data_IF_907413706604
#
_entry.id   IF_907413706604
#
_cell.length_a   1.000
_cell.length_b   1.000
_cell.length_c   1.000
_cell.angle_alpha   90.00
_cell.angle_beta   90.00
_cell.angle_gamma   90.00
#
_symmetry.space_group_name_H-M   'P 1'
#
loop_
_entity.id
_entity.type
_entity.pdbx_description
1 polymer ?
#
# COMPACT_ATOMS: atom_id res chain seq x y z
N UNK A 1 37.80 47.58 61.48
CA UNK A 1 38.30 47.37 60.33
C UNK A 1 37.52 46.44 60.34
N UNK A 2 37.16 45.25 61.47
CA UNK A 2 36.72 44.13 61.27
C UNK A 2 34.88 44.04 60.53
N UNK A 3 34.24 45.36 60.82
CA UNK A 3 32.87 45.02 60.31
C UNK A 3 32.87 46.10 58.79
N UNK A 4 33.55 46.75 58.31
CA UNK A 4 33.61 46.70 56.68
C UNK A 4 34.01 45.51 55.93
N UNK A 5 35.02 44.45 56.63
CA UNK A 5 35.42 43.67 55.52
C UNK A 5 34.09 42.72 55.40
N UNK A 6 33.02 42.01 56.50
CA UNK A 6 32.33 41.69 56.72
C UNK A 6 31.10 42.16 55.76
N UNK A 7 30.92 43.62 55.79
CA UNK A 7 29.62 43.69 54.86
C UNK A 7 30.09 43.72 53.47
N UNK A 8 31.86 43.75 52.83
CA UNK A 8 31.83 43.65 51.44
C UNK A 8 31.56 41.90 51.28
N UNK A 9 31.90 41.03 52.00
CA UNK A 9 32.03 40.09 51.94
C UNK A 9 30.59 39.45 51.80
N UNK A 10 29.63 40.02 52.31
CA UNK A 10 28.08 39.58 52.37
C UNK A 10 27.31 40.31 50.92
N UNK A 11 27.75 41.18 50.69
CA UNK A 11 27.75 42.01 49.24
C UNK A 11 28.20 41.13 47.90
N UNK A 12 29.51 40.55 47.82
CA UNK A 12 29.74 40.06 47.07
C UNK A 12 28.98 38.40 47.31
N UNK A 13 28.53 38.12 48.24
CA UNK A 13 27.64 36.35 48.15
C UNK A 13 26.45 36.78 47.55
N UNK A 14 26.25 37.93 47.47
CA UNK A 14 24.51 38.26 46.97
C UNK A 14 24.87 38.51 45.54
N UNK A 15 25.82 38.91 44.65
CA UNK A 15 26.11 39.09 43.99
C UNK A 15 25.87 37.44 42.91
N UNK A 16 26.98 36.95 43.66
CA UNK A 16 27.11 35.52 43.53
C UNK A 16 26.06 34.51 43.14
N UNK A 17 24.92 34.44 44.30
CA UNK A 17 23.83 34.33 44.01
C UNK A 17 22.52 34.91 43.33
N UNK A 18 22.40 35.85 42.94
CA UNK A 18 21.57 36.70 41.92
C UNK A 18 22.39 36.14 40.29
N UNK A 19 23.22 35.68 40.18
CA UNK A 19 24.51 35.26 38.58
C UNK A 19 23.91 33.67 38.71
N UNK A 20 24.35 32.84 39.90
CA UNK A 20 23.53 31.68 40.21
C UNK A 20 21.94 31.36 39.63
N UNK A 21 21.28 32.21 39.95
CA UNK A 21 19.35 32.00 39.69
C UNK A 21 19.36 32.13 38.16
N UNK A 22 20.14 33.53 37.66
CA UNK A 22 20.32 33.67 36.07
C UNK A 22 20.78 33.00 35.23
N UNK A 23 21.51 32.07 35.70
CA UNK A 23 22.60 30.61 34.35
C UNK A 23 21.18 29.66 34.86
N UNK A 24 20.60 29.31 36.34
CA UNK A 24 19.31 28.29 36.49
C UNK A 24 18.25 28.71 35.28
N UNK A 25 18.34 29.79 35.52
CA UNK A 25 16.57 30.85 34.04
C UNK A 25 17.47 29.92 33.02
N UNK A 26 18.31 31.06 32.59
CA UNK A 26 18.52 30.51 31.09
C UNK A 26 18.61 28.47 30.90
N UNK A 27 19.22 28.08 31.42
CA UNK A 27 18.89 26.79 31.74
C UNK A 27 17.74 26.40 31.14
N UNK A 28 16.65 27.02 31.77
CA UNK A 28 15.06 26.14 32.12
C UNK A 28 14.36 27.26 30.48
N UNK A 29 14.95 27.98 30.20
CA UNK A 29 15.20 28.51 29.14
C UNK A 29 15.32 28.44 27.45
N UNK A 30 16.20 27.89 27.51
CA UNK A 30 16.94 26.95 26.13
C UNK A 30 16.03 25.35 26.43
N UNK A 31 15.90 25.03 27.19
CA UNK A 31 15.50 23.34 27.28
C UNK A 31 13.99 23.73 26.90
N UNK A 32 13.13 24.75 26.78
CA UNK A 32 11.82 24.98 26.70
C UNK A 32 12.09 24.72 25.22
N UNK A 33 12.60 25.91 24.55
CA UNK A 33 13.04 26.16 23.01
C UNK A 33 13.25 25.32 22.23
N UNK A 34 13.85 24.36 22.76
CA UNK A 34 14.44 22.60 21.85
C UNK A 34 13.25 21.50 21.45
N UNK A 35 12.30 21.99 22.83
CA UNK A 35 11.22 20.87 22.40
C UNK A 35 9.76 21.30 21.86
N UNK A 36 9.81 22.41 21.36
CA UNK A 36 8.42 22.91 20.53
C UNK A 36 9.17 23.83 18.89
N UNK A 37 9.98 23.57 18.41
CA UNK A 37 10.28 24.07 16.69
C UNK A 37 10.13 22.83 16.01
N UNK A 38 9.97 22.27 16.31
CA UNK A 38 8.88 21.05 15.12
C UNK A 38 7.23 20.91 15.27
N UNK A 39 6.13 22.05 15.50
CA UNK A 39 4.93 22.16 15.23
C UNK A 39 4.42 22.89 14.90
N UNK A 40 5.27 23.11 13.51
CA UNK A 40 4.16 23.29 12.51
C UNK A 40 3.82 22.17 11.88
N UNK A 41 3.29 21.47 12.72
CA UNK A 41 2.74 20.14 12.41
C UNK A 41 1.79 20.47 12.02
N UNK A 42 1.75 19.43 10.32
CA UNK A 42 0.20 19.78 9.67
C UNK A 42 -0.22 18.93 10.19
N UNK A 43 -1.93 18.71 10.42
CA UNK A 43 -2.93 17.96 11.20
C UNK A 43 -2.26 16.58 10.59
N UNK A 44 -1.90 16.28 9.59
CA UNK A 44 -1.69 14.80 8.81
C UNK A 44 -0.19 14.45 9.47
N UNK A 45 0.50 15.14 9.50
CA UNK A 45 1.87 14.93 10.40
C UNK A 45 1.26 14.38 11.39
N UNK A 46 0.23 15.29 12.20
CA UNK A 46 0.26 14.90 13.55
C UNK A 46 -0.35 13.50 13.55
N UNK A 47 -1.37 13.03 12.29
CA UNK A 47 -2.99 11.68 12.15
C UNK A 47 -1.69 10.67 11.91
N UNK A 48 -0.34 10.85 11.28
CA UNK A 48 0.26 9.92 10.90
C UNK A 48 1.93 9.75 11.74
N UNK A 49 1.85 10.35 13.07
CA UNK A 49 3.20 10.42 13.65
C UNK A 49 2.18 8.75 14.73
N UNK A 50 1.57 8.62 15.16
CA UNK A 50 0.69 7.95 15.61
C UNK A 50 0.73 6.44 14.98
N UNK A 51 1.65 5.39 15.74
CA UNK A 51 2.21 4.21 15.24
C UNK A 51 1.21 3.22 15.24
N UNK A 52 -0.25 3.74 15.71
CA UNK A 52 -1.85 2.81 15.15
C UNK A 52 -2.19 3.72 13.95
N UNK A 53 -2.13 4.60 13.84
CA UNK A 53 -2.73 5.09 12.25
C UNK A 53 -1.71 5.10 11.38
N UNK A 54 -0.60 5.18 11.37
CA UNK A 54 1.02 4.73 10.58
C UNK A 54 0.05 3.75 10.12
N UNK A 55 0.12 2.07 10.82
CA UNK A 55 -0.08 0.92 10.40
C UNK A 55 -1.45 0.81 9.76
N UNK A 56 -2.67 1.35 10.13
CA UNK A 56 -3.62 1.33 9.40
C UNK A 56 -4.00 2.48 7.77
N UNK A 57 -3.22 2.87 7.41
CA UNK A 57 -3.28 3.92 6.89
C UNK A 57 -2.21 2.92 5.60
N UNK A 58 -1.14 2.42 5.89
CA UNK A 58 -0.21 1.44 5.21
C UNK A 58 -0.87 0.15 5.03
N UNK A 59 -1.70 -0.39 5.73
CA UNK A 59 -2.68 -1.32 5.48
C UNK A 59 -3.91 -1.47 4.44
N UNK A 60 -4.24 -0.29 4.39
CA UNK A 60 -5.78 0.49 3.32
C UNK A 60 -4.87 1.14 2.23
N UNK A 61 -3.72 1.56 1.80
CA UNK A 61 -3.06 1.61 1.33
C UNK A 61 -2.62 0.07 0.14
N UNK A 62 -1.41 -0.68 0.82
CA UNK A 62 -1.42 -2.02 0.20
C UNK A 62 -2.46 -2.84 -0.27
N UNK A 63 -3.57 -2.54 0.47
CA UNK A 63 -4.42 -3.39 -0.02
C UNK A 63 -5.40 -2.73 -1.32
N UNK A 64 -4.70 -1.56 -1.04
CA UNK A 64 -5.70 -0.38 -2.51
C UNK A 64 -4.24 -1.05 -3.67
N UNK A 65 -3.41 -1.37 -3.20
CA UNK A 65 -2.58 -1.08 -4.44
C UNK A 65 -2.37 -2.89 -4.72
N UNK A 66 -2.66 -3.89 -4.31
CA UNK A 66 -2.67 -5.31 -4.53
C UNK A 66 -4.36 -5.52 -5.22
N UNK A 67 -5.39 -5.40 -3.86
CA UNK A 67 -6.98 -5.67 -4.21
C UNK A 67 -7.59 -5.33 -5.50
N UNK A 68 -7.27 -3.97 -5.82
CA UNK A 68 -7.42 -2.84 -7.51
C UNK A 68 -7.51 -3.85 -8.82
N UNK A 69 -5.94 -4.17 -8.78
CA UNK A 69 -5.41 -4.99 -9.72
C UNK A 69 -5.83 -6.45 -9.76
N UNK A 70 -5.68 -6.89 -9.09
CA UNK A 70 -6.46 -8.33 -8.98
C UNK A 70 -7.85 -8.34 -9.07
N UNK A 71 -8.75 -7.52 -9.12
CA UNK A 71 -10.08 -7.65 -9.03
C UNK A 71 -10.28 -6.83 -10.40
N UNK A 72 -9.91 -6.03 -10.95
CA UNK A 72 -9.52 -6.30 -12.30
C UNK A 72 -9.10 -6.85 -13.68
N UNK A 73 -8.16 -7.95 -13.29
CA UNK A 73 -7.58 -9.07 -14.16
C UNK A 73 -8.73 -10.41 -14.21
N UNK A 74 -9.34 -10.58 -12.27
CA UNK A 74 -10.76 -11.24 -12.74
C UNK A 74 -11.36 -10.62 -13.45
N UNK A 75 -11.88 -9.63 -13.05
CA UNK A 75 -13.30 -8.97 -14.46
C UNK A 75 -13.03 -9.12 -15.72
N UNK A 76 -11.61 -8.72 -16.18
CA UNK A 76 -11.35 -9.34 -17.35
C UNK A 76 -11.52 -10.43 -18.11
N UNK A 77 -11.04 -11.37 -17.06
CA UNK A 77 -11.05 -13.20 -17.10
C UNK A 77 -12.61 -13.01 -17.71
N UNK A 78 -13.33 -12.67 -16.37
CA UNK A 78 -14.93 -13.19 -16.62
C UNK A 78 -15.58 -12.53 -17.77
N UNK A 79 -15.11 -11.38 -18.50
CA UNK A 79 -15.70 -10.55 -19.62
C UNK A 79 -15.48 -11.33 -20.80
N UNK A 80 -14.43 -12.01 -20.72
CA UNK A 80 -13.69 -13.09 -21.73
C UNK A 80 -14.40 -13.80 -21.87
N UNK A 81 -14.19 -15.01 -20.97
CA UNK A 81 -15.25 -16.18 -20.87
C UNK A 81 -17.03 -15.65 -21.33
N UNK A 82 -17.25 -14.88 -20.37
CA UNK A 82 -18.67 -14.87 -21.48
C UNK A 82 -18.78 -14.28 -22.96
N UNK A 83 -17.70 -13.84 -23.24
CA UNK A 83 -17.81 -13.47 -24.81
C UNK A 83 -17.43 -14.27 -25.81
N UNK A 84 -17.02 -15.98 -24.73
CA UNK A 84 -16.66 -16.98 -25.82
C UNK A 84 -17.41 -17.60 -26.77
N UNK A 85 -17.26 -17.51 -28.01
CA UNK A 85 -17.22 -18.09 -29.23
C UNK A 85 -17.89 -19.17 -29.79
N UNK A 86 -18.38 -20.25 -30.79
CA UNK A 86 -17.91 -21.17 -31.45
C UNK A 86 -16.83 -21.07 -32.52
N UNK A 87 -15.74 -21.96 -32.27
CA UNK A 87 -14.55 -21.60 -33.22
C UNK A 87 -13.22 -21.12 -32.94
N UNK A 88 -13.35 -20.44 -31.34
CA UNK A 88 -12.76 -19.68 -30.59
C UNK A 88 -11.67 -19.99 -30.30
N UNK A 89 -10.04 -20.03 -30.70
CA UNK A 89 -8.76 -20.77 -30.23
C UNK A 89 -8.77 -20.06 -29.19
N UNK A 90 -8.85 -20.65 -28.17
CA UNK A 90 -8.26 -20.49 -26.27
C UNK A 90 -7.10 -21.23 -26.46
N UNK A 91 -6.56 -21.01 -25.27
CA UNK A 91 -5.26 -21.64 -24.02
C UNK A 91 -5.87 -21.71 -22.89
N UNK A 92 -5.89 -22.60 -22.38
CA UNK A 92 -6.12 -23.18 -21.25
C UNK A 92 -5.02 -22.68 -20.15
N UNK A 93 -5.20 -22.85 -18.99
CA UNK A 93 -3.92 -22.50 -17.64
C UNK A 93 -2.93 -23.39 -17.60
N UNK A 94 -3.08 -24.58 -18.28
CA UNK A 94 -2.40 -26.04 -18.28
C UNK A 94 -1.33 -25.78 -19.21
N UNK A 95 -1.46 -24.71 -20.14
CA UNK A 95 -0.74 -24.50 -21.05
C UNK A 95 -1.48 -25.54 -22.72
N UNK A 96 -2.42 -25.79 -22.78
CA UNK A 96 -2.94 -26.89 -23.27
C UNK A 96 -3.94 -25.90 -24.74
N UNK A 97 -3.66 -25.53 -26.04
CA UNK A 97 -4.49 -25.24 -26.90
C UNK A 97 -5.41 -26.09 -27.47
N UNK A 98 -6.43 -25.21 -27.67
CA UNK A 98 -7.88 -26.22 -28.63
C UNK A 98 -8.32 -25.23 -29.16
N UNK A 99 -9.84 -25.76 -29.79
CA UNK A 99 -10.55 -25.05 -30.11
C UNK A 99 -12.04 -24.99 -29.72
N UNK A 100 -12.91 -24.22 -29.55
CA UNK A 100 -14.49 -24.27 -29.13
C UNK A 100 -14.83 -24.85 -30.17
N UNK A 101 -15.76 -25.95 -29.63
CA UNK A 101 -16.79 -26.33 -30.67
C UNK A 101 -17.98 -26.25 -30.34
N UNK A 102 -18.35 -25.57 -29.17
CA UNK A 102 -19.63 -25.33 -28.65
C UNK A 102 -19.53 -25.39 -27.20
N UNK A 103 -19.75 -23.29 -27.17
CA UNK A 103 -20.57 -22.94 -25.76
C UNK A 103 -21.75 -22.57 -25.42
N UNK A 104 -22.26 -23.25 -24.65
CA UNK A 104 -23.68 -23.08 -24.32
C UNK A 104 -23.51 -21.16 -23.43
N UNK A 105 -24.53 -20.88 -24.04
CA UNK A 105 -24.52 -19.55 -22.72
C UNK A 105 -25.45 -20.08 -21.60
N UNK A 106 -25.00 -19.47 -20.23
CA UNK A 106 -25.46 -20.19 -18.54
C UNK A 106 -25.08 -21.27 -18.66
N UNK A 107 -23.84 -22.35 -19.25
CA UNK A 107 -23.34 -23.25 -18.45
C UNK A 107 -22.22 -22.85 -18.25
N UNK A 108 -21.75 -23.37 -17.25
CA UNK A 108 -20.15 -23.71 -16.26
C UNK A 108 -19.40 -24.34 -16.82
N UNK A 109 -19.85 -25.06 -18.47
CA UNK A 109 -18.92 -25.41 -18.92
C UNK A 109 -19.09 -25.84 -20.66
N UNK A 110 -17.59 -26.32 -21.22
CA UNK A 110 -17.68 -26.00 -22.47
C UNK A 110 -17.10 -27.15 -23.32
N UNK A 111 -17.40 -27.30 -24.40
CA UNK A 111 -16.74 -28.44 -25.11
C UNK A 111 -15.53 -27.90 -26.25
N UNK A 112 -14.67 -28.38 -26.04
CA UNK A 112 -13.25 -27.80 -26.81
C UNK A 112 -12.72 -29.45 -27.16
N UNK A 113 -12.18 -28.51 -28.80
CA UNK A 113 -11.34 -29.79 -29.63
C UNK A 113 -9.66 -29.48 -29.41
N UNK A 114 -8.68 -30.35 -28.87
CA UNK A 114 -7.62 -29.99 -28.73
C UNK A 114 -6.59 -30.43 -29.77
N UNK A 115 -6.85 -30.93 -30.59
CA UNK A 115 -6.22 -31.66 -32.03
C UNK A 115 -6.51 -31.47 -32.74
N UNK A 116 -6.37 -30.65 -33.98
CA UNK A 116 -7.27 -30.62 -35.22
C UNK A 116 -7.16 -31.93 -35.97
N UNK A 117 -5.88 -33.03 -35.79
CA UNK A 117 -5.99 -34.20 -36.59
C UNK A 117 -6.52 -35.60 -35.61
N UNK A 118 -6.47 -35.71 -34.65
CA UNK A 118 -7.22 -36.86 -33.69
C UNK A 118 -8.61 -36.29 -33.46
N UNK A 119 -9.15 -35.15 -33.81
CA UNK A 119 -10.62 -34.96 -33.30
C UNK A 119 -11.30 -35.17 -31.86
N UNK A 120 -10.41 -35.60 -30.52
CA UNK A 120 -10.48 -35.81 -29.36
C UNK A 120 -11.57 -34.34 -28.75
N UNK A 121 -12.72 -34.63 -28.57
CA UNK A 121 -13.17 -33.28 -28.02
C UNK A 121 -13.19 -33.51 -26.29
N UNK A 122 -13.31 -33.19 -25.60
CA UNK A 122 -13.36 -33.06 -24.17
C UNK A 122 -13.96 -31.78 -23.71
N UNK A 123 -14.80 -32.31 -22.59
CA UNK A 123 -15.66 -30.97 -21.92
C UNK A 123 -14.94 -30.34 -20.67
N UNK A 124 -14.52 -29.04 -20.81
CA UNK A 124 -14.21 -28.49 -19.83
C UNK A 124 -14.80 -27.82 -18.95
N UNK A 125 -14.63 -26.85 -17.53
CA UNK A 125 -15.32 -26.01 -17.17
C UNK A 125 -14.91 -24.68 -17.87
N UNK A 126 -15.60 -23.45 -17.66
CA UNK A 126 -15.20 -22.52 -18.53
C UNK A 126 -14.10 -21.57 -17.69
N UNK A 127 -13.49 -21.39 -16.66
CA UNK A 127 -13.23 -21.45 -15.59
C UNK A 127 -11.20 -21.89 -16.05
N UNK A 128 -11.35 -22.84 -16.62
CA UNK A 128 -10.10 -23.51 -17.10
C UNK A 128 -9.39 -22.99 -18.13
N UNK A 129 -10.06 -22.04 -18.86
CA UNK A 129 -10.10 -21.20 -20.17
C UNK A 129 -8.92 -19.83 -19.17
N UNK A 130 -7.48 -19.59 -19.94
CA UNK A 130 -7.14 -18.60 -19.39
C UNK A 130 -7.06 -17.40 -20.34
N UNK A 131 -7.31 -17.98 -21.62
CA UNK A 131 -7.27 -16.70 -22.37
C UNK A 131 -7.76 -17.36 -23.62
N UNK A 132 -8.63 -16.18 -24.42
CA UNK A 132 -9.10 -16.57 -25.67
C UNK A 132 -7.99 -15.55 -26.52
N UNK A 133 -7.34 -16.35 -27.83
CA UNK A 133 -6.25 -15.81 -29.31
C UNK A 133 -7.83 -15.77 -30.18
N UNK A 134 -7.84 -14.13 -30.32
CA UNK A 134 -8.59 -13.63 -31.40
C UNK A 134 -8.09 -14.15 -32.52
N UNK A 135 -8.62 -14.66 -33.90
CA UNK A 135 -8.25 -14.90 -34.78
C UNK A 135 -7.20 -13.57 -35.68
N UNK A 136 -5.88 -14.32 -35.76
CA UNK A 136 -4.70 -13.46 -36.11
C UNK A 136 -5.35 -12.41 -37.54
N UNK A 137 -5.70 -11.51 -37.51
CA UNK A 137 -5.92 -10.95 -38.38
C UNK A 137 -4.69 -10.06 -39.41
N UNK A 138 -4.06 -11.05 -40.33
CA UNK A 138 -2.67 -11.26 -41.10
C UNK A 138 -3.21 -9.94 -42.42
N UNK A 139 -2.83 -9.04 -41.54
CA UNK A 139 -2.58 -7.62 -42.25
C UNK A 139 -1.33 -7.34 -43.46
#
# INVERSE_FOLDING_TARGET
MKLEFSLILFQSMDLVSHAASLLGQVKTDISSAAENADKTVNPFVLFLSSPINLFLVCAILFMFIVVRPQQRQMKQLQQSLKELKKNDRIVMASGIHGTVVQAVAGDDTVMIRIDESSGTRIKINRDAIAKIIAPENKG
#
